data_IF_545228402613
#
_entry.id   IF_545228402613
#
_cell.length_a   1.000
_cell.length_b   1.000
_cell.length_c   1.000
_cell.angle_alpha   90.00
_cell.angle_beta   90.00
_cell.angle_gamma   90.00
#
_symmetry.space_group_name_H-M   'P 1'
#
loop_
_entity.id
_entity.type
_entity.pdbx_description
1 polymer ?
#
# COMPACT_ATOMS: atom_id res chain seq x y z
N UNK A 1 3.04 -24.72 24.24
CA UNK A 1 1.57 -25.00 23.93
C UNK A 1 1.36 -23.65 23.52
N UNK A 2 0.01 -24.10 22.76
CA UNK A 2 -0.73 -22.28 21.96
C UNK A 2 -1.52 -22.18 23.38
N UNK A 3 -1.55 -20.80 23.93
CA UNK A 3 -2.02 -20.09 24.90
C UNK A 3 -3.63 -19.83 24.62
N UNK A 4 -4.95 -20.42 25.37
CA UNK A 4 -5.96 -20.47 24.97
C UNK A 4 -6.54 -19.04 25.96
N UNK A 5 -6.78 -17.95 25.18
CA UNK A 5 -7.61 -16.70 25.69
C UNK A 5 -9.06 -16.74 25.62
N UNK A 6 -9.96 -16.51 26.43
CA UNK A 6 -11.71 -16.59 26.29
C UNK A 6 -11.88 -15.24 26.84
N UNK A 7 -12.66 -14.86 25.84
CA UNK A 7 -13.56 -13.37 25.62
C UNK A 7 -14.61 -13.32 25.99
N UNK A 8 -15.49 -12.34 26.97
CA UNK A 8 -17.00 -12.63 26.41
C UNK A 8 -17.36 -11.92 25.64
N UNK A 9 -18.98 -11.85 25.07
CA UNK A 9 -19.19 -11.35 24.36
C UNK A 9 -19.21 -9.91 24.71
N UNK A 10 -19.00 -8.67 22.99
CA UNK A 10 -18.62 -6.97 23.55
C UNK A 10 -17.21 -6.86 23.90
N UNK A 11 -16.25 -8.32 24.36
CA UNK A 11 -15.28 -7.77 24.69
C UNK A 11 -14.09 -7.49 23.55
N UNK A 12 -13.50 -5.93 23.52
CA UNK A 12 -12.14 -6.03 22.73
C UNK A 12 -11.32 -6.77 23.12
N UNK A 13 -10.57 -7.98 21.80
CA UNK A 13 -9.32 -8.07 21.63
C UNK A 13 -8.49 -7.45 21.45
N UNK A 14 -8.55 -6.84 20.97
CA UNK A 14 -7.66 -5.83 20.60
C UNK A 14 -8.01 -4.46 19.63
N UNK A 15 -7.46 -3.35 19.88
CA UNK A 15 -8.06 -2.42 19.26
C UNK A 15 -7.24 -1.75 17.85
N UNK A 16 -7.38 -1.15 16.65
CA UNK A 16 -6.59 -0.92 15.90
C UNK A 16 -5.62 0.50 16.20
N UNK A 17 -4.82 -0.03 15.78
CA UNK A 17 -4.04 1.21 16.20
C UNK A 17 -2.72 0.59 17.26
N UNK A 18 -3.32 -0.11 18.09
CA UNK A 18 -2.65 -0.74 19.21
C UNK A 18 -0.98 -1.01 18.63
N UNK A 19 0.10 -0.42 19.86
CA UNK A 19 1.23 -0.81 19.07
C UNK A 19 1.84 -2.55 19.10
N UNK A 20 2.71 -2.81 18.26
CA UNK A 20 3.28 -3.75 17.74
C UNK A 20 3.27 -4.84 18.78
N UNK A 21 1.99 -6.02 18.25
CA UNK A 21 1.75 -7.18 18.54
C UNK A 21 2.05 -8.44 17.68
N UNK A 22 3.04 -8.87 18.69
CA UNK A 22 3.71 -10.46 18.03
C UNK A 22 2.52 -11.43 18.10
N UNK A 23 1.21 -11.14 18.73
CA UNK A 23 0.18 -12.43 18.42
C UNK A 23 -0.21 -12.26 17.20
N UNK A 24 -0.70 -13.72 17.00
CA UNK A 24 -1.72 -14.17 16.22
C UNK A 24 -2.91 -14.98 16.89
N UNK A 25 -4.19 -14.49 16.57
CA UNK A 25 -5.17 -15.68 17.25
C UNK A 25 -5.59 -16.50 15.77
N UNK A 26 -6.47 -17.66 16.78
CA UNK A 26 -7.08 -18.70 16.13
C UNK A 26 -8.45 -18.97 16.85
N UNK A 27 -9.57 -18.49 16.45
CA UNK A 27 -10.67 -18.80 16.40
C UNK A 27 -11.15 -20.84 17.25
N UNK A 28 -11.25 -20.45 18.21
CA UNK A 28 -11.29 -22.16 18.89
C UNK A 28 -12.87 -22.36 18.91
N UNK A 29 -13.59 -21.25 19.37
CA UNK A 29 -14.72 -20.90 19.35
C UNK A 29 -15.97 -19.83 19.55
N UNK A 30 -17.16 -19.99 19.12
CA UNK A 30 -17.74 -18.63 19.06
C UNK A 30 -17.48 -18.25 17.95
N UNK A 31 -17.65 -16.58 17.64
CA UNK A 31 -17.78 -15.57 16.54
C UNK A 31 -16.76 -14.35 17.29
N UNK A 32 -15.98 -14.05 16.30
CA UNK A 32 -15.07 -12.72 16.71
C UNK A 32 -15.32 -11.51 15.00
N UNK A 33 -15.56 -10.56 15.31
CA UNK A 33 -16.10 -9.25 14.47
C UNK A 33 -14.56 -8.38 14.09
N UNK A 34 -13.98 -8.40 13.06
CA UNK A 34 -13.30 -7.41 12.94
C UNK A 34 -14.06 -5.89 12.21
N UNK A 35 -13.45 -4.77 12.54
CA UNK A 35 -13.86 -3.43 12.46
C UNK A 35 -12.79 -2.89 12.18
N UNK A 36 -12.70 -2.50 11.26
CA UNK A 36 -11.57 -0.99 10.42
C UNK A 36 -12.41 0.53 10.22
N UNK A 37 -11.16 0.80 10.05
CA UNK A 37 -12.15 2.59 10.01
C UNK A 37 -12.92 2.66 8.53
N UNK A 38 -13.70 3.27 9.00
CA UNK A 38 -15.15 3.80 8.32
C UNK A 38 -14.58 3.95 6.72
N UNK A 39 -15.40 3.83 5.52
CA UNK A 39 -14.56 3.72 4.38
C UNK A 39 -13.65 2.98 3.76
N UNK A 40 -13.08 2.17 4.68
CA UNK A 40 -11.51 1.12 4.25
C UNK A 40 -12.47 -0.39 3.96
N UNK A 41 -12.44 -0.79 2.56
CA UNK A 41 -12.89 -1.93 2.78
C UNK A 41 -12.11 -3.33 3.32
N UNK A 42 -13.49 -3.97 4.03
CA UNK A 42 -12.56 -5.01 4.74
C UNK A 42 -13.29 -6.46 4.28
N UNK A 43 -12.33 -7.69 3.58
CA UNK A 43 -13.24 -9.02 2.84
C UNK A 43 -13.38 -9.63 3.87
N UNK A 44 -13.15 -9.65 5.52
CA UNK A 44 -13.32 -10.23 6.16
C UNK A 44 -13.75 -9.87 7.76
N UNK A 45 -15.25 -9.43 7.99
CA UNK A 45 -15.74 -8.99 8.90
C UNK A 45 -16.36 -9.77 9.71
N UNK A 46 -16.52 -11.10 9.82
CA UNK A 46 -17.21 -11.75 11.00
C UNK A 46 -15.90 -13.05 10.75
N UNK A 47 -15.29 -13.97 12.05
CA UNK A 47 -15.05 -15.19 11.74
C UNK A 47 -15.56 -15.91 12.96
N UNK A 48 -14.98 -17.20 12.39
CA UNK A 48 -15.84 -18.30 13.10
C UNK A 48 -14.47 -19.09 13.44
N UNK A 49 -14.89 -20.21 13.73
CA UNK A 49 -14.09 -21.47 14.47
C UNK A 49 -13.13 -21.60 13.38
N UNK A 50 -12.05 -21.76 13.49
CA UNK A 50 -10.45 -22.24 12.38
C UNK A 50 -10.05 -20.77 11.82
N UNK A 51 -10.77 -19.70 11.96
CA UNK A 51 -10.10 -18.59 11.33
C UNK A 51 -9.34 -18.04 11.99
N UNK A 52 -8.17 -17.46 11.15
CA UNK A 52 -6.87 -16.65 11.91
C UNK A 52 -7.13 -15.25 11.55
N UNK A 53 -6.61 -14.74 12.49
CA UNK A 53 -6.80 -13.09 11.99
C UNK A 53 -5.27 -12.65 13.11
N UNK A 54 -5.04 -11.12 13.05
CA UNK A 54 -4.04 -10.53 13.55
C UNK A 54 -2.94 -10.31 13.07
N UNK A 55 -2.50 -11.74 11.74
CA UNK A 55 -1.47 -12.30 11.62
C UNK A 55 -0.65 -11.05 10.60
N UNK A 56 -1.41 -9.98 9.70
CA UNK A 56 -0.63 -8.61 9.01
C UNK A 56 0.31 -8.01 9.90
N UNK A 57 -0.62 -7.06 10.46
CA UNK A 57 0.23 -6.35 12.03
C UNK A 57 1.50 -7.64 12.41
N UNK A 58 1.25 -8.83 13.29
CA UNK A 58 2.37 -9.47 13.68
C UNK A 58 3.31 -9.63 12.92
N UNK A 59 3.21 -10.47 11.12
CA UNK A 59 4.16 -10.85 10.48
C UNK A 59 4.97 -9.58 10.05
N UNK A 60 4.59 -8.03 9.88
CA UNK A 60 5.91 -6.57 9.53
C UNK A 60 5.42 -6.28 10.38
N UNK A 61 5.29 -6.47 12.01
CA UNK A 61 5.96 -6.02 13.34
C UNK A 61 5.37 -4.30 13.05
N UNK A 62 3.73 -3.97 13.25
CA UNK A 62 3.58 -2.80 12.81
C UNK A 62 2.59 -2.97 13.83
N UNK A 63 1.77 -1.44 13.82
CA UNK A 63 0.30 -1.56 14.89
C UNK A 63 -1.13 -1.74 14.01
N UNK A 64 -2.02 -2.71 14.53
CA UNK A 64 -2.97 -3.33 14.57
C UNK A 64 -3.84 -2.54 13.30
N UNK A 65 -4.13 -3.33 12.07
CA UNK A 65 -4.97 -2.82 10.94
C UNK A 65 -6.50 -2.47 11.32
N UNK A 66 -7.13 -3.29 12.24
CA UNK A 66 -8.41 -3.58 12.55
C UNK A 66 -8.59 -3.51 14.37
N UNK A 67 -9.69 -3.55 14.35
CA UNK A 67 -10.02 -3.86 15.87
C UNK A 67 -10.90 -5.19 16.18
N UNK A 68 -10.89 -5.77 16.96
CA UNK A 68 -11.38 -7.20 16.63
C UNK A 68 -11.88 -7.53 18.08
N UNK A 69 -13.13 -7.65 18.07
CA UNK A 69 -14.60 -7.55 19.56
C UNK A 69 -15.10 -9.00 18.95
N UNK A 70 -15.23 -9.63 20.54
CA UNK A 70 -16.31 -10.91 20.14
C UNK A 70 -17.30 -10.54 20.27
N UNK A 71 -17.91 -11.31 19.17
CA UNK A 71 -19.15 -11.02 18.73
C UNK A 71 -20.44 -11.72 19.94
N UNK A 72 -19.40 -13.49 20.19
CA UNK A 72 -20.75 -13.74 21.24
C UNK A 72 -19.31 -14.48 22.23
N UNK A 73 -19.47 -14.87 23.40
CA UNK A 73 -18.41 -15.41 24.78
C UNK A 73 -17.60 -16.20 23.47
N UNK A 74 -16.05 -16.34 23.18
CA UNK A 74 -15.43 -17.34 22.30
C UNK A 74 -14.26 -17.72 22.96
N UNK A 75 -13.50 -18.51 22.45
CA UNK A 75 -11.96 -18.93 22.87
C UNK A 75 -11.35 -18.40 21.34
N UNK A 76 -9.84 -18.18 21.72
CA UNK A 76 -8.64 -18.54 20.81
C UNK A 76 -7.82 -18.84 21.65
N UNK A 77 -6.76 -19.76 20.24
CA UNK A 77 -5.97 -19.90 20.62
C UNK A 77 -5.10 -18.21 20.19
N UNK A 78 -4.10 -18.34 21.08
CA UNK A 78 -2.82 -17.09 20.98
C UNK A 78 -1.46 -17.92 20.61
N UNK A 79 -0.72 -17.77 19.64
CA UNK A 79 0.70 -17.54 19.35
C UNK A 79 1.48 -16.59 19.04
N UNK A 80 2.36 -16.87 19.29
CA UNK A 80 3.59 -15.53 18.86
C UNK A 80 3.99 -16.24 17.66
N UNK A 81 4.07 -14.90 17.01
CA UNK A 81 5.15 -14.32 15.70
C UNK A 81 6.02 -15.94 15.36
N UNK A 82 7.11 -16.42 15.33
CA UNK A 82 7.70 -17.60 15.32
C UNK A 82 7.33 -18.43 15.04
N UNK A 83 6.75 -18.81 16.19
CA UNK A 83 5.41 -20.08 16.36
C UNK A 83 4.71 -20.07 14.92
N UNK A 84 4.08 -18.99 14.82
CA UNK A 84 2.73 -19.05 14.25
C UNK A 84 3.70 -19.39 12.37
N UNK A 85 4.62 -18.82 12.10
CA UNK A 85 5.66 -18.30 10.75
C UNK A 85 6.45 -19.67 10.68
N UNK A 86 6.50 -20.95 12.07
CA UNK A 86 6.97 -22.29 11.77
C UNK A 86 5.99 -23.43 11.65
N UNK A 87 4.64 -22.69 12.17
CA UNK A 87 3.50 -23.66 11.67
C UNK A 87 3.52 -23.58 10.05
N UNK A 88 3.31 -22.14 9.36
CA UNK A 88 3.03 -21.73 8.14
C UNK A 88 3.95 -22.33 7.19
N UNK A 89 5.45 -22.25 7.57
CA UNK A 89 6.51 -22.79 6.65
C UNK A 89 6.31 -24.41 6.99
N UNK A 90 6.05 -24.86 7.63
CA UNK A 90 5.61 -26.66 7.68
C UNK A 90 4.61 -27.00 6.89
N UNK A 91 3.61 -25.98 6.72
CA UNK A 91 2.27 -26.39 6.25
C UNK A 91 2.09 -25.51 5.22
N UNK A 92 2.35 -26.14 3.93
CA UNK A 92 2.27 -25.55 2.51
C UNK A 92 0.91 -25.05 1.50
N UNK A 93 -0.20 -25.37 2.33
CA UNK A 93 -1.90 -25.71 2.02
C UNK A 93 -2.08 -24.07 3.08
N UNK A 94 -1.31 -24.32 4.44
CA UNK A 94 -1.85 -22.89 5.26
C UNK A 94 -1.13 -21.81 4.61
N UNK A 95 0.13 -21.96 4.11
CA UNK A 95 0.94 -20.85 3.73
C UNK A 95 0.47 -20.26 1.96
N UNK A 96 -0.39 -20.90 1.11
CA UNK A 96 -0.90 -20.66 0.45
C UNK A 96 -2.13 -19.89 0.48
N UNK A 97 -2.74 -20.52 1.60
CA UNK A 97 -3.79 -19.83 1.76
C UNK A 97 -3.97 -18.20 2.43
N UNK A 98 -2.75 -18.34 3.45
CA UNK A 98 -2.58 -16.82 3.58
C UNK A 98 -2.15 -15.61 2.33
N UNK A 99 -0.97 -16.51 1.56
CA UNK A 99 -0.82 -15.72 0.48
C UNK A 99 -1.59 -15.40 -0.57
N UNK A 100 -3.01 -15.87 -0.40
CA UNK A 100 -3.96 -15.76 -1.83
C UNK A 100 -4.49 -14.55 -0.34
N UNK A 101 -4.77 -14.64 0.62
CA UNK A 101 -5.86 -13.96 1.80
C UNK A 101 -4.93 -12.02 0.88
N UNK A 102 -3.61 -11.90 1.21
CA UNK A 102 -2.81 -11.09 0.95
C UNK A 102 -2.53 -10.48 0.01
N UNK A 103 -2.85 -12.07 -1.35
CA UNK A 103 -3.01 -11.24 -2.68
C UNK A 103 -4.23 -10.38 -3.06
N UNK A 104 -5.56 -10.93 -2.25
CA UNK A 104 -6.90 -10.53 -2.90
C UNK A 104 -7.05 -9.06 -1.90
N UNK A 105 -6.62 -8.97 -0.46
CA UNK A 105 -6.87 -7.67 0.09
C UNK A 105 -5.44 -6.42 -0.38
N UNK A 106 -4.47 -7.17 -0.92
CA UNK A 106 -3.58 -6.21 -2.06
C UNK A 106 -4.45 -5.29 -3.32
N UNK A 107 -4.81 -6.46 -4.15
CA UNK A 107 -6.00 -5.97 -5.08
C UNK A 107 -6.46 -5.13 -4.96
N UNK A 108 -7.53 -5.49 -3.88
CA UNK A 108 -8.93 -4.70 -3.54
C UNK A 108 -8.23 -3.43 -3.61
N UNK A 109 -6.92 -2.79 -2.20
CA UNK A 109 -6.62 -2.02 -1.87
C UNK A 109 -5.67 -0.94 -3.01
N UNK A 110 -5.29 -2.00 -4.12
CA UNK A 110 -4.57 -1.11 -5.04
C UNK A 110 -5.61 -0.66 -5.98
N UNK A 111 -6.76 -1.08 -6.65
CA UNK A 111 -7.93 -0.74 -6.84
C UNK A 111 -8.77 0.48 -6.50
N UNK A 112 -8.61 0.38 -5.19
CA UNK A 112 -9.07 1.82 -4.80
C UNK A 112 -7.89 2.79 -4.39
N UNK A 113 -7.01 2.63 -4.48
CA UNK A 113 -5.87 3.35 -5.00
C UNK A 113 -5.58 4.16 -5.92
N UNK A 114 -6.45 4.03 -7.49
CA UNK A 114 -6.70 4.19 -8.65
C UNK A 114 -7.98 4.21 -8.69
N UNK A 115 -8.92 4.29 -7.85
CA UNK A 115 -10.20 4.30 -8.09
C UNK A 115 -10.58 5.87 -9.22
N UNK A 116 -10.50 5.76 -10.44
CA UNK A 116 -11.15 6.98 -10.82
C UNK A 116 -12.44 7.18 -10.51
N UNK A 117 -13.02 8.47 -10.31
CA UNK A 117 -14.31 8.68 -10.80
C UNK A 117 -15.15 8.03 -11.90
N UNK A 118 -16.51 7.40 -11.57
CA UNK A 118 -17.90 6.44 -11.72
C UNK A 118 -17.41 5.56 -13.34
N UNK A 119 -15.90 5.63 -14.14
CA UNK A 119 -16.14 5.03 -14.75
C UNK A 119 -14.79 3.51 -15.05
N UNK A 120 -14.78 3.20 -13.67
CA UNK A 120 -13.48 2.13 -13.57
C UNK A 120 -14.46 0.40 -14.20
N UNK A 121 -15.43 -0.04 -15.21
CA UNK A 121 -16.31 -0.88 -15.75
C UNK A 121 -15.36 -1.29 -16.43
N UNK A 122 -14.69 -0.67 -17.25
CA UNK A 122 -13.77 -1.55 -18.61
C UNK A 122 -12.68 -2.19 -18.12
N UNK A 123 -12.99 -3.47 -17.53
CA UNK A 123 -11.44 -4.18 -17.28
C UNK A 123 -11.83 -4.83 -18.60
N UNK A 124 -11.10 -4.57 -19.22
CA UNK A 124 -10.86 -5.68 -20.28
C UNK A 124 -10.10 -5.08 -21.71
N UNK A 125 -10.41 -5.11 -23.36
CA UNK A 125 -10.25 -4.81 -24.43
C UNK A 125 -9.77 -3.02 -24.75
N UNK A 126 -11.04 -2.41 -24.15
CA UNK A 126 -10.94 -0.58 -24.14
C UNK A 126 -9.79 0.03 -22.84
N UNK A 127 -9.21 -1.14 -21.76
CA UNK A 127 -8.85 -0.83 -21.01
C UNK A 127 -6.97 -1.04 -21.42
N UNK A 128 -6.92 -2.07 -21.97
CA UNK A 128 -5.47 -2.62 -22.56
C UNK A 128 -5.36 -1.87 -23.39
N UNK A 129 -5.96 -1.24 -24.66
CA UNK A 129 -6.08 -0.28 -25.99
C UNK A 129 -5.80 1.26 -25.07
N UNK A 130 -6.65 1.37 -24.06
CA UNK A 130 -6.15 3.31 -23.70
C UNK A 130 -4.92 2.95 -22.91
N UNK A 131 -4.68 1.96 -22.04
CA UNK A 131 -3.17 1.67 -21.82
C UNK A 131 -1.77 1.77 -22.58
N UNK A 132 -2.29 1.36 -23.72
CA UNK A 132 -1.14 1.07 -25.02
C UNK A 132 -1.19 2.67 -25.61
N UNK A 133 -2.32 2.83 -25.96
CA UNK A 133 -2.57 4.20 -26.25
C UNK A 133 -1.75 6.08 -25.45
N UNK A 134 -1.92 5.61 -23.97
CA UNK A 134 -1.47 6.06 -23.17
C UNK A 134 0.07 6.58 -23.49
N UNK A 135 0.69 5.20 -23.03
CA UNK A 135 2.24 5.08 -23.39
C UNK A 135 2.70 5.41 -24.76
N UNK A 136 2.39 5.27 -25.56
CA UNK A 136 2.16 5.74 -26.94
C UNK A 136 2.30 7.17 -27.27
N UNK A 137 1.49 7.93 -26.39
CA UNK A 137 0.96 9.40 -26.69
C UNK A 137 2.37 9.86 -25.30
N UNK A 138 2.87 9.26 -24.91
CA UNK A 138 4.34 9.50 -23.81
C UNK A 138 5.29 9.52 -25.02
N UNK A 139 5.06 8.66 -25.48
CA UNK A 139 6.41 8.77 -26.63
C UNK A 139 7.20 7.64 -25.75
N UNK A 140 6.64 6.59 -25.03
CA UNK A 140 6.95 5.47 -24.83
C UNK A 140 6.88 4.47 -25.49
N UNK A 141 7.55 4.07 -26.43
CA UNK A 141 6.83 3.77 -27.99
C UNK A 141 7.24 1.39 -26.97
N UNK A 142 8.22 1.50 -26.88
CA UNK A 142 8.12 -0.06 -26.65
C UNK A 142 7.22 -0.39 -25.12
N UNK A 143 6.75 0.22 -24.88
CA UNK A 143 6.00 0.02 -23.78
C UNK A 143 4.80 -0.08 -24.29
N UNK A 144 4.26 0.54 -25.23
CA UNK A 144 3.38 1.02 -26.22
C UNK A 144 3.26 -0.46 -26.88
N UNK A 145 4.44 -0.73 -27.41
CA UNK A 145 3.75 -2.02 -28.24
C UNK A 145 3.72 -3.41 -27.65
N UNK A 146 4.33 -3.34 -26.23
CA UNK A 146 4.00 -4.44 -25.16
C UNK A 146 2.61 -4.70 -24.67
N UNK A 147 1.79 -3.33 -24.59
CA UNK A 147 1.01 -3.45 -24.50
C UNK A 147 -0.07 -3.55 -25.24
N UNK A 148 0.17 -3.26 -26.21
CA UNK A 148 -0.92 -3.98 -27.71
C UNK A 148 -0.98 -5.53 -28.17
N UNK A 149 1.03 -5.88 -28.15
CA UNK A 149 1.07 -7.36 -27.86
C UNK A 149 -0.17 -7.92 -26.59
N UNK A 150 -0.15 -7.78 -25.41
CA UNK A 150 -0.72 -7.97 -24.49
C UNK A 150 -2.47 -8.20 -24.79
N UNK A 151 -2.91 -6.64 -25.23
CA UNK A 151 -4.21 -6.55 -25.84
C UNK A 151 -4.74 -7.71 -27.14
N UNK A 152 -3.71 -7.96 -28.01
CA UNK A 152 -4.38 -8.53 -28.91
C UNK A 152 -4.15 -10.14 -28.64
N UNK A 153 -3.37 -10.18 -27.45
CA UNK A 153 -2.85 -11.68 -27.27
C UNK A 153 -4.29 -11.93 -26.20
N UNK A 154 -4.52 -11.11 -25.48
CA UNK A 154 -5.97 -11.23 -24.47
C UNK A 154 -7.27 -11.75 -25.36
N UNK A 155 -7.63 -10.59 -26.18
CA UNK A 155 -8.28 -10.40 -27.32
C UNK A 155 -8.62 -10.32 -28.44
N UNK A 156 -8.04 -11.70 -29.36
CA UNK A 156 -7.47 -11.41 -30.11
C UNK A 156 -9.08 -11.42 -31.50
N UNK A 157 -10.14 -11.50 -30.99
CA UNK A 157 -11.39 -11.31 -31.91
C UNK A 157 -11.95 -10.31 -31.11
N UNK A 158 -11.57 -9.24 -30.24
CA UNK A 158 -12.24 -8.02 -29.88
C UNK A 158 -12.35 -7.09 -31.00
N UNK A 159 -13.42 -5.91 -30.27
CA UNK A 159 -13.87 -5.32 -31.34
C UNK A 159 -13.08 -4.22 -31.70
N UNK A 160 -12.01 -3.64 -31.23
CA UNK A 160 -10.85 -3.14 -31.26
C UNK A 160 -9.41 -4.15 -31.66
N UNK A 161 -9.58 -5.44 -31.76
CA UNK A 161 -8.31 -5.96 -32.27
C UNK A 161 -7.92 -5.17 -33.78
N UNK A 162 -8.52 -4.92 -34.37
CA UNK A 162 -8.04 -4.59 -35.80
C UNK A 162 -7.45 -3.32 -36.02
N UNK A 163 -7.72 -2.42 -34.85
CA UNK A 163 -7.19 -1.17 -34.48
C UNK A 163 -5.90 -1.30 -34.02
N UNK A 164 -5.92 -2.15 -32.70
CA UNK A 164 -4.94 -2.44 -31.69
C UNK A 164 -3.79 -3.18 -32.38
N UNK A 165 -3.80 -4.04 -33.56
CA UNK A 165 -2.58 -4.62 -34.73
C UNK A 165 -2.79 -3.66 -35.45
N UNK A 166 -2.82 -2.63 -36.01
CA UNK A 166 -2.54 -1.35 -36.93
C UNK A 166 -1.75 -0.56 -36.31
N UNK A 167 -1.77 -0.19 -34.87
CA UNK A 167 -1.01 0.54 -34.42
C UNK A 167 -0.19 -0.12 -33.59
N UNK A 168 -0.29 -1.24 -33.27
CA UNK A 168 1.25 -2.08 -33.08
C UNK A 168 2.32 -2.32 -34.05
N UNK A 169 1.63 -2.52 -35.75
CA UNK A 169 2.63 -2.44 -36.92
C UNK A 169 2.99 -1.21 -36.90
N UNK A 170 2.39 0.09 -36.81
CA UNK A 170 3.25 1.73 -36.99
C UNK A 170 3.95 1.29 -35.83
N UNK A 171 3.68 1.26 -34.72
CA UNK A 171 5.16 1.34 -33.23
C UNK A 171 5.82 0.64 -33.36
N UNK A 172 5.67 -0.57 -33.92
CA UNK A 172 7.03 -1.12 -33.89
C UNK A 172 8.10 -1.26 -35.08
N UNK A 173 7.93 -0.91 -36.24
CA UNK A 173 8.92 0.37 -37.29
C UNK A 173 9.49 0.89 -36.42
N UNK A 174 8.87 2.10 -35.28
CA UNK A 174 9.12 3.18 -34.80
C UNK A 174 9.91 2.56 -33.57
N UNK A 175 9.83 1.53 -32.95
CA UNK A 175 11.00 0.74 -31.61
C UNK A 175 11.90 0.22 -32.09
N UNK A 176 12.06 -0.42 -33.27
CA UNK A 176 12.80 -1.24 -33.87
C UNK A 176 13.70 -2.68 -32.67
N UNK A 177 14.26 -3.47 -33.01
CA UNK A 177 14.60 -4.75 -32.30
C UNK A 177 14.30 -4.84 -31.20
N UNK A 178 13.34 -5.53 -30.54
CA UNK A 178 13.01 -5.31 -28.97
C UNK A 178 14.58 -5.92 -28.60
N UNK A 179 15.12 -5.37 -27.28
CA UNK A 179 16.31 -5.71 -26.46
C UNK A 179 16.45 -6.97 -26.27
N UNK A 180 17.73 -7.82 -26.79
CA UNK A 180 17.66 -9.46 -26.36
C UNK A 180 17.80 -9.11 -24.67
N UNK A 181 16.55 -10.27 -25.02
CA UNK A 181 16.68 -10.88 -23.06
C UNK A 181 17.79 -11.71 -22.87
N UNK A 182 18.74 -10.62 -21.99
CA UNK A 182 20.12 -11.66 -21.40
C UNK A 182 19.67 -12.28 -19.92
N UNK A 183 20.40 -13.62 -19.91
CA UNK A 183 19.91 -14.10 -19.23
C UNK A 183 21.85 -14.31 -17.97
N UNK A 184 21.52 -14.14 -16.63
CA UNK A 184 22.36 -14.98 -15.79
C UNK A 184 22.34 -15.75 -15.36
N UNK A 185 22.75 -16.83 -15.71
CA UNK A 185 22.44 -17.88 -15.02
C UNK A 185 20.90 -18.33 -15.02
N UNK A 186 20.53 -18.34 -13.92
CA UNK A 186 18.36 -18.28 -13.86
C UNK A 186 17.35 -17.51 -13.93
N UNK A 187 18.82 -15.99 -13.75
CA UNK A 187 18.09 -15.07 -14.03
C UNK A 187 17.91 -14.17 -14.99
N UNK A 188 16.73 -13.27 -15.38
CA UNK A 188 17.13 -12.49 -16.17
C UNK A 188 17.37 -11.18 -16.40
N UNK A 189 18.03 -10.48 -17.03
CA UNK A 189 18.51 -9.08 -16.53
C UNK A 189 17.57 -7.95 -17.91
N UNK A 190 17.30 -6.98 -17.19
CA UNK A 190 16.18 -6.16 -17.55
C UNK A 190 17.10 -4.57 -18.02
N UNK A 191 16.80 -4.01 -18.95
CA UNK A 191 17.73 -3.06 -19.09
C UNK A 191 16.74 -2.07 -18.09
N UNK A 192 17.69 -0.60 -18.28
CA UNK A 192 16.85 0.61 -17.57
C UNK A 192 15.67 1.17 -18.68
N UNK A 193 14.33 1.26 -17.76
CA UNK A 193 13.07 1.38 -18.32
C UNK A 193 12.42 0.38 -19.20
N UNK A 194 12.89 -0.64 -19.34
CA UNK A 194 12.44 -1.79 -19.40
C UNK A 194 11.11 -2.61 -18.72
N UNK A 195 9.75 -2.42 -19.14
CA UNK A 195 8.93 -3.06 -18.97
C UNK A 195 9.09 -4.84 -18.71
N UNK A 196 8.74 -5.28 -17.58
CA UNK A 196 8.92 -6.56 -17.36
C UNK A 196 7.48 -7.33 -17.36
N UNK A 197 5.97 -6.89 -17.36
CA UNK A 197 5.06 -7.12 -17.75
C UNK A 197 4.55 -5.69 -17.46
N UNK A 198 3.30 -5.88 -18.23
CA UNK A 198 2.41 -4.86 -17.80
C UNK A 198 0.79 -5.11 -17.06
N UNK A 199 0.05 -3.90 -16.77
CA UNK A 199 -1.27 -4.47 -16.18
C UNK A 199 -2.40 -5.28 -17.03
N UNK A 200 -2.87 -6.23 -16.64
CA UNK A 200 -3.69 -6.72 -17.17
C UNK A 200 -3.22 -8.80 -18.09
N UNK A 201 -1.98 -8.07 -18.07
CA UNK A 201 -1.09 -8.99 -18.60
C UNK A 201 -1.30 -10.87 -17.78
N UNK A 202 -1.31 -12.02 -18.68
CA UNK A 202 -1.72 -13.41 -18.00
C UNK A 202 -0.29 -13.41 -17.59
N UNK A 203 -0.01 -13.78 -16.02
CA UNK A 203 1.17 -14.06 -15.70
C UNK A 203 1.30 -15.52 -14.84
N UNK A 204 2.25 -16.14 -14.92
CA UNK A 204 2.68 -17.61 -14.68
C UNK A 204 3.52 -17.93 -13.63
N UNK A 205 4.46 -16.32 -13.41
CA UNK A 205 5.52 -15.80 -12.99
C UNK A 205 5.55 -15.55 -11.94
N UNK A 206 6.27 -15.35 -10.84
CA UNK A 206 6.90 -14.22 -9.98
C UNK A 206 8.41 -14.27 -10.08
N UNK A 207 8.83 -12.64 -9.56
CA UNK A 207 10.01 -12.29 -9.64
C UNK A 207 10.48 -11.87 -8.23
N UNK A 208 12.02 -12.81 -7.92
CA UNK A 208 12.60 -12.13 -6.59
C UNK A 208 13.88 -11.15 -7.16
N UNK A 209 14.06 -10.20 -6.53
CA UNK A 209 14.88 -8.91 -7.33
C UNK A 209 16.27 -9.67 -6.61
N UNK A 210 17.14 -9.99 -7.38
CA UNK A 210 18.79 -10.24 -7.46
C UNK A 210 19.71 -8.75 -7.15
N UNK A 211 19.35 -8.09 -7.90
CA UNK A 211 20.15 -6.66 -7.78
C UNK A 211 19.17 -5.78 -8.71
N UNK A 212 19.45 -4.44 -8.83
CA UNK A 212 18.80 -3.45 -9.01
C UNK A 212 17.65 -2.82 -8.61
N UNK A 213 16.13 -2.54 -9.69
CA UNK A 213 14.98 -1.54 -8.49
C UNK A 213 14.17 -2.10 -9.65
N UNK A 214 13.01 -2.27 -9.49
CA UNK A 214 11.80 -1.96 -10.27
C UNK A 214 10.88 -1.39 -9.81
N UNK A 215 10.18 -0.71 -10.76
CA UNK A 215 9.19 0.63 -10.01
C UNK A 215 7.49 -0.54 -10.57
N UNK A 216 6.29 -0.43 -9.94
CA UNK A 216 5.46 -1.10 -9.88
C UNK A 216 4.22 0.03 -9.78
N UNK A 217 3.53 0.38 -10.90
CA UNK A 217 2.83 1.36 -11.27
C UNK A 217 1.60 1.41 -11.74
N UNK A 218 0.54 1.89 -11.27
CA UNK A 218 -0.54 1.55 -12.44
C UNK A 218 -0.80 3.01 -12.92
N UNK A 219 -1.69 2.86 -14.19
CA UNK A 219 -1.67 4.37 -15.31
C UNK A 219 -3.50 4.09 -15.41
N UNK A 220 -3.47 5.34 -14.52
CA UNK A 220 -5.04 6.13 -14.88
C UNK A 220 -4.95 7.29 -15.58
N UNK A 221 -5.50 6.79 -16.91
CA UNK A 221 -5.24 8.20 -17.81
C UNK A 221 -5.64 9.37 -17.15
N UNK A 222 -5.49 10.50 -16.95
CA UNK A 222 -3.84 11.10 -17.74
C UNK A 222 -2.45 10.63 -16.68
N UNK A 223 -2.87 10.15 -15.88
CA UNK A 223 -2.06 10.18 -14.43
C UNK A 223 -1.02 8.64 -14.19
N UNK A 224 -0.12 8.66 -14.01
CA UNK A 224 0.38 7.28 -13.95
C UNK A 224 0.59 7.42 -11.90
N UNK A 225 0.37 6.55 -11.68
CA UNK A 225 0.42 6.11 -9.80
C UNK A 225 0.96 5.21 -9.49
N UNK A 226 2.47 5.82 -9.25
CA UNK A 226 3.66 4.71 -8.45
C UNK A 226 3.18 4.86 -7.31
N UNK A 227 2.90 3.04 -7.07
CA UNK A 227 2.44 1.82 -6.01
C UNK A 227 3.42 1.96 -5.25
N UNK A 228 4.85 1.66 -5.66
CA UNK A 228 6.08 1.00 -4.98
C UNK A 228 7.01 1.04 -5.83
N UNK A 229 8.29 1.24 -4.98
CA UNK A 229 9.67 0.96 -5.73
C UNK A 229 10.36 -0.02 -4.79
N UNK A 230 9.91 -1.66 -5.20
CA UNK A 230 10.58 -2.33 -5.22
C UNK A 230 12.21 -2.87 -4.96
N UNK A 231 13.43 -3.39 -4.64
CA UNK A 231 14.64 -3.09 -4.30
C UNK A 231 15.07 -4.81 -4.10
N UNK A 232 16.64 -5.36 -4.07
CA UNK A 232 17.12 -6.38 -3.91
C UNK A 232 16.56 -6.98 -2.62
N UNK A 233 16.24 -7.88 -2.94
CA UNK A 233 15.54 -9.12 -1.84
C UNK A 233 14.23 -9.23 -1.79
N UNK A 234 13.51 -7.90 -2.90
CA UNK A 234 11.67 -8.25 -2.70
C UNK A 234 11.03 -8.87 -4.04
N UNK A 235 9.91 -9.15 -3.97
CA UNK A 235 9.08 -9.84 -4.35
C UNK A 235 8.17 -9.51 -5.23
N UNK A 236 7.74 -9.60 -6.71
CA UNK A 236 6.52 -9.02 -7.16
C UNK A 236 6.22 -10.06 -8.35
N UNK A 237 4.35 -9.61 -8.67
CA UNK A 237 3.92 -10.88 -9.86
C UNK A 237 3.43 -11.48 -8.98
N UNK A 238 3.36 -11.72 -7.80
CA UNK A 238 2.95 -13.26 -6.75
C UNK A 238 1.36 -12.95 -7.27
N UNK A 239 0.54 -12.13 -6.90
CA UNK A 239 -0.50 -11.72 -7.24
C UNK A 239 -1.34 -12.55 -7.95
N UNK A 240 -0.90 -12.62 -9.48
CA UNK A 240 -1.40 -13.41 -10.46
C UNK A 240 -0.92 -14.75 -10.63
N UNK A 241 -0.09 -15.28 -9.48
CA UNK A 241 0.14 -16.48 -9.41
C UNK A 241 -1.09 -17.56 -8.44
N UNK A 242 -1.25 -16.26 -7.71
CA UNK A 242 -2.03 -17.25 -6.03
C UNK A 242 -3.15 -17.27 -6.40
N UNK A 243 -3.89 -15.81 -6.87
CA UNK A 243 -5.01 -15.83 -7.64
C UNK A 243 -5.62 -16.41 -8.77
N UNK A 244 -4.53 -16.95 -10.06
CA UNK A 244 -4.67 -16.81 -11.20
C UNK A 244 -5.65 -16.18 -11.74
N UNK A 245 -5.47 -14.36 -11.50
CA UNK A 245 -5.73 -13.34 -12.15
C UNK A 245 -4.26 -12.39 -12.94
N UNK A 246 -4.56 -12.20 -14.11
CA UNK A 246 -4.06 -11.24 -14.61
C UNK A 246 -2.61 -10.26 -13.45
N UNK A 247 -2.11 -10.06 -14.33
CA UNK A 247 -1.46 -8.51 -13.25
C UNK A 247 -2.26 -7.58 -13.15
N UNK A 248 -2.29 -6.94 -11.61
CA UNK A 248 -2.60 -6.62 -11.06
C UNK A 248 -2.32 -4.54 -10.93
N UNK A 249 -0.90 -4.94 -11.72
CA UNK A 249 0.00 -3.39 -11.88
C UNK A 249 0.55 -3.74 -12.95
N UNK A 250 1.37 -2.62 -13.72
CA UNK A 250 2.53 -2.56 -14.50
C UNK A 250 4.18 -2.81 -13.73
N UNK A 251 5.07 -3.25 -14.09
CA UNK A 251 6.36 -3.26 -13.80
C UNK A 251 7.25 -3.08 -14.39
N UNK A 252 8.21 -2.21 -14.29
CA UNK A 252 9.26 -1.74 -14.96
C UNK A 252 10.87 -1.64 -14.44
N UNK A 253 11.59 -1.84 -15.28
CA UNK A 253 13.10 -2.09 -14.18
C UNK A 253 13.35 -0.21 -14.04
N UNK A 254 14.25 0.26 -13.14
CA UNK A 254 14.78 1.24 -12.78
C UNK A 254 15.95 0.88 -12.57
N UNK A 255 16.75 1.11 -13.32
CA UNK A 255 18.59 0.83 -13.80
C UNK A 255 18.21 -0.58 -14.35
N UNK A 256 19.18 -1.09 -14.61
CA UNK A 256 19.82 -2.76 -14.63
C UNK A 256 18.93 -3.26 -14.16
N UNK A 257 18.27 -4.37 -14.14
CA UNK A 257 17.99 -5.36 -12.85
C UNK A 257 17.69 -6.61 -13.79
N UNK A 258 18.28 -7.63 -12.36
CA UNK A 258 18.44 -8.83 -12.13
C UNK A 258 17.50 -9.59 -11.54
N UNK A 259 16.71 -10.46 -12.31
CA UNK A 259 15.13 -10.81 -11.43
C UNK A 259 15.44 -12.24 -11.90
N UNK A 260 15.33 -13.18 -10.98
CA UNK A 260 14.73 -14.71 -10.86
C UNK A 260 13.37 -15.00 -10.76
N UNK A 261 13.23 -15.53 -11.57
CA UNK A 261 11.75 -16.10 -12.46
C UNK A 261 11.69 -17.45 -11.12
N UNK A 262 10.17 -17.55 -10.67
CA UNK A 262 10.10 -18.56 -9.87
C UNK A 262 8.53 -18.25 -10.56
N UNK A 263 8.30 -20.14 -11.28
CA UNK A 263 6.87 -20.39 -11.90
C UNK A 263 6.33 -20.98 -10.85
N UNK A 264 4.67 -20.85 -11.28
CA UNK A 264 3.67 -21.29 -10.20
C UNK A 264 4.32 -22.43 -9.72
N UNK A 265 4.29 -23.41 -10.60
CA UNK A 265 4.56 -24.93 -10.63
C UNK A 265 5.25 -25.91 -9.81
N UNK A 266 6.80 -24.39 -9.80
CA UNK A 266 7.69 -24.31 -8.48
C UNK A 266 7.62 -24.16 -7.18
N UNK A 267 6.69 -23.07 -7.13
CA UNK A 267 5.79 -22.82 -5.63
C UNK A 267 5.47 -23.67 -4.57
N UNK A 268 5.38 -25.26 -4.51
CA UNK A 268 5.14 -25.99 -3.99
C UNK A 268 6.36 -26.69 -3.76
N UNK A 269 7.02 -27.16 -5.06
CA UNK A 269 8.67 -27.33 -4.31
C UNK A 269 9.41 -26.25 -3.94
N UNK A 270 9.33 -25.57 -4.37
CA UNK A 270 10.05 -24.16 -3.20
C UNK A 270 9.60 -24.14 -2.10
N UNK A 271 8.37 -24.22 -1.49
CA UNK A 271 7.85 -24.24 -0.37
C UNK A 271 8.92 -25.22 0.63
N UNK A 272 8.77 -26.62 0.07
CA UNK A 272 9.34 -27.55 0.61
C UNK A 272 10.34 -27.70 1.09
N UNK A 273 11.13 -27.15 -0.42
CA UNK A 273 12.60 -27.35 -0.35
C UNK A 273 13.45 -26.16 0.71
N UNK A 274 12.38 -24.87 0.81
CA UNK A 274 12.87 -23.13 1.37
C UNK A 274 12.15 -22.70 2.08
N UNK A 275 11.63 -23.64 3.11
CA UNK A 275 10.62 -22.58 4.61
C UNK A 275 10.87 -21.62 4.55
N UNK A 276 12.23 -21.11 4.32
CA UNK A 276 12.31 -19.32 5.01
C UNK A 276 11.90 -18.80 3.42
N UNK A 277 11.90 -18.87 2.50
CA UNK A 277 11.12 -18.42 1.43
C UNK A 277 9.93 -17.73 1.53
N UNK A 278 9.03 -18.63 2.64
CA UNK A 278 7.55 -18.80 2.59
C UNK A 278 7.16 -17.36 3.81
N UNK A 279 8.53 -18.20 4.59
CA UNK A 279 8.71 -16.29 5.41
C UNK A 279 9.20 -15.26 4.96
N UNK A 280 9.85 -15.50 3.98
CA UNK A 280 10.04 -14.13 3.10
C UNK A 280 9.02 -13.14 2.26
N UNK A 281 8.53 -14.10 1.64
CA UNK A 281 7.01 -13.64 0.91
C UNK A 281 6.15 -13.29 1.90
N UNK A 282 5.84 -14.37 2.92
CA UNK A 282 4.77 -13.72 3.70
C UNK A 282 4.91 -12.02 4.46
N UNK A 283 6.31 -12.21 4.88
CA UNK A 283 6.71 -10.57 5.47
C UNK A 283 6.90 -9.60 4.33
N UNK A 284 6.78 -9.98 3.15
CA UNK A 284 6.98 -9.06 2.13
C UNK A 284 5.38 -8.28 1.85
N UNK A 285 4.46 -9.43 1.47
CA UNK A 285 3.34 -9.35 1.51
C UNK A 285 2.78 -8.58 2.85
N UNK A 286 2.86 -8.77 3.94
CA UNK A 286 2.55 -7.94 5.19
C UNK A 286 2.39 -6.62 5.16
N UNK A 287 4.07 -6.18 5.07
CA UNK A 287 4.74 -4.54 4.51
C UNK A 287 3.61 -4.59 3.98
N UNK A 288 3.89 -4.93 2.40
CA UNK A 288 3.00 -4.10 1.20
C UNK A 288 1.55 -4.08 1.64
N UNK A 289 1.10 -4.94 2.11
CA UNK A 289 -0.70 -4.41 2.38
C UNK A 289 -0.56 -3.30 3.83
N UNK A 290 0.05 -3.55 4.50
CA UNK A 290 0.06 -2.58 5.64
C UNK A 290 0.42 -1.16 5.47
N UNK A 291 1.13 -0.97 4.34
CA UNK A 291 2.04 0.30 3.97
C UNK A 291 0.89 0.74 2.68
N UNK A 292 -0.02 0.07 2.53
CA UNK A 292 -1.13 0.29 1.08
C UNK A 292 -2.06 0.86 1.89
N UNK A 293 -2.40 -0.31 2.94
CA UNK A 293 -3.48 0.40 4.00
C UNK A 293 -3.23 1.72 4.25
N UNK A 294 -2.12 1.84 5.01
CA UNK A 294 -1.78 3.57 5.49
C UNK A 294 -1.95 4.36 4.39
N UNK A 295 -1.45 4.29 3.05
CA UNK A 295 -1.69 5.02 1.95
C UNK A 295 -3.11 5.24 1.60
N UNK A 296 -4.17 4.35 1.82
CA UNK A 296 -5.15 4.83 1.58
C UNK A 296 -5.43 5.70 2.90
N UNK A 297 -5.08 5.14 3.51
CA UNK A 297 -6.31 5.64 4.95
C UNK A 297 -5.86 7.35 4.96
N UNK A 298 -4.55 7.52 4.49
CA UNK A 298 -3.84 8.86 4.71
C UNK A 298 -5.15 9.81 3.54
N UNK A 299 -5.80 8.79 2.16
CA UNK A 299 -6.56 9.88 1.18
C UNK A 299 -8.14 10.29 2.20
N UNK A 300 -8.41 9.62 3.15
CA UNK A 300 -9.28 10.37 4.22
C UNK A 300 -9.48 11.47 4.71
N UNK A 301 -7.98 11.94 4.65
CA UNK A 301 -7.40 13.27 5.29
C UNK A 301 -8.35 14.13 4.15
N UNK A 302 -8.87 15.41 4.66
CA UNK A 302 -9.34 16.36 3.28
C UNK A 302 -8.66 17.40 3.66
N UNK A 303 -7.63 17.70 4.31
CA UNK A 303 -6.26 18.59 4.28
C UNK A 303 -5.45 17.41 3.47
N UNK A 304 -4.59 18.55 2.03
CA UNK A 304 -3.79 17.92 1.15
C UNK A 304 -1.82 17.98 1.85
N UNK A 305 -1.78 18.77 2.53
CA UNK A 305 -0.91 18.65 3.31
C UNK A 305 -0.80 17.90 4.32
N UNK A 306 -1.72 17.30 4.90
CA UNK A 306 -1.83 16.47 5.65
C UNK A 306 -1.08 14.92 5.74
N UNK A 307 -2.12 14.74 3.99
CA UNK A 307 -2.00 13.52 3.41
C UNK A 307 -0.38 13.30 2.79
N UNK A 308 0.23 14.60 2.34
CA UNK A 308 1.61 14.78 1.71
C UNK A 308 3.00 14.37 3.23
N UNK A 309 2.55 15.52 4.26
CA UNK A 309 3.02 14.56 5.87
C UNK A 309 3.21 13.36 5.99
N UNK A 310 2.06 12.82 6.07
CA UNK A 310 1.43 11.55 6.51
C UNK A 310 1.96 10.18 5.33
N UNK A 311 2.81 11.02 3.93
CA UNK A 311 3.26 10.07 3.16
C UNK A 311 4.80 10.23 3.45
N UNK A 312 5.48 11.39 3.86
CA UNK A 312 6.72 11.06 4.09
C UNK A 312 7.32 10.28 5.16
N UNK A 313 6.43 10.17 6.77
CA UNK A 313 6.16 9.38 7.79
C UNK A 313 6.26 7.99 7.42
N UNK A 314 5.65 7.68 6.40
CA UNK A 314 5.38 6.24 5.93
C UNK A 314 6.24 5.82 4.93
N UNK A 315 6.99 6.70 4.34
CA UNK A 315 8.61 6.78 3.38
C UNK A 315 9.69 5.98 4.03
N UNK A 316 9.55 7.19 5.56
CA UNK A 316 10.72 6.81 6.41
C UNK A 316 10.53 5.58 6.71
N UNK A 317 9.27 5.00 7.32
CA UNK A 317 8.86 3.60 8.00
C UNK A 317 9.05 2.27 6.87
N UNK A 318 8.98 2.57 5.51
CA UNK A 318 9.24 1.90 4.68
C UNK A 318 10.57 1.60 4.40
N UNK A 319 11.53 2.70 4.65
CA UNK A 319 12.88 2.16 4.91
C UNK A 319 13.49 1.82 5.82
N UNK A 320 12.42 1.49 7.21
CA UNK A 320 12.88 1.12 8.39
C UNK A 320 13.71 2.37 9.46
N UNK A 321 13.43 3.09 9.12
CA UNK A 321 13.92 4.47 10.01
C UNK A 321 13.04 4.85 11.04
N UNK A 322 13.70 5.24 11.94
CA UNK A 322 12.56 5.16 13.22
C UNK A 322 12.45 6.63 13.39
N UNK A 323 11.35 6.85 13.68
CA UNK A 323 10.51 8.00 13.72
C UNK A 323 10.79 8.96 15.22
N UNK A 324 11.51 8.33 15.96
CA UNK A 324 12.22 8.80 17.20
C UNK A 324 13.49 9.37 16.89
N UNK A 325 14.26 8.95 15.25
CA UNK A 325 15.88 9.60 14.87
C UNK A 325 16.17 11.19 15.06
N UNK A 326 16.85 11.59 15.29
CA UNK A 326 17.07 13.04 14.96
C UNK A 326 17.85 13.15 13.97
N UNK A 327 18.32 12.31 13.11
CA UNK A 327 19.36 12.15 12.38
C UNK A 327 18.80 12.31 11.37
N UNK A 328 19.34 13.32 9.87
CA UNK A 328 19.44 13.50 8.63
C UNK A 328 18.65 12.46 7.89
N UNK A 329 17.80 12.66 7.83
CA UNK A 329 17.72 10.92 6.26
C UNK A 329 17.15 12.11 5.02
N UNK A 330 17.72 11.12 4.12
CA UNK A 330 17.95 11.20 2.40
C UNK A 330 16.32 10.59 1.96
N UNK A 331 15.58 10.65 1.17
CA UNK A 331 14.59 10.17 0.37
C UNK A 331 14.87 10.01 -0.54
N UNK A 332 14.52 9.02 -2.15
CA UNK A 332 14.89 8.99 -3.17
C UNK A 332 13.43 9.79 -3.97
N UNK A 333 12.67 10.51 -3.16
CA UNK A 333 11.39 10.82 -3.72
C UNK A 333 11.65 12.64 -3.90
N UNK A 334 11.39 13.28 -4.86
CA UNK A 334 10.61 14.76 -5.47
C UNK A 334 9.86 15.28 -5.40
N UNK A 335 9.84 16.63 -4.86
CA UNK A 335 8.69 17.14 -4.76
C UNK A 335 6.95 16.69 -5.32
N UNK A 336 7.36 16.47 -6.57
CA UNK A 336 6.19 16.06 -7.59
C UNK A 336 5.70 15.05 -7.78
N UNK A 337 6.63 13.54 -7.44
CA UNK A 337 6.24 12.56 -7.13
C UNK A 337 5.34 12.60 -5.67
N UNK A 338 6.33 13.18 -4.51
CA UNK A 338 5.41 13.15 -3.01
C UNK A 338 4.02 14.28 -3.41
N UNK A 339 3.69 14.74 -4.38
CA UNK A 339 2.28 15.58 -4.12
C UNK A 339 1.28 14.57 -4.84
N UNK A 340 1.71 13.99 -6.13
CA UNK A 340 1.14 13.15 -7.11
C UNK A 340 0.41 11.90 -5.62
N UNK A 341 1.92 11.17 -5.05
CA UNK A 341 1.00 10.08 -4.31
C UNK A 341 0.67 10.58 -2.97
N UNK A 342 0.41 11.58 -2.39
CA UNK A 342 -0.44 12.20 -1.98
C UNK A 342 -1.91 12.71 -2.52
N UNK A 343 -1.62 12.46 -3.36
CA UNK A 343 -3.17 12.54 -4.21
C UNK A 343 -3.78 14.07 -4.16
N UNK A 344 -2.83 15.15 -3.84
CA UNK A 344 -2.62 16.93 -4.11
C UNK A 344 -3.87 17.07 -5.37
N UNK A 345 -4.53 17.78 -5.26
CA UNK A 345 -5.16 18.19 -6.21
C UNK A 345 -4.40 19.59 -7.40
N UNK A 346 -4.60 19.36 -8.54
CA UNK A 346 -3.59 20.48 -9.51
C UNK A 346 -3.50 21.88 -8.96
N UNK A 347 -4.87 21.99 -8.25
CA UNK A 347 -5.21 23.58 -8.19
C UNK A 347 -4.59 23.95 -7.04
N UNK A 348 -4.43 22.47 -5.66
CA UNK A 348 -3.51 22.96 -4.41
C UNK A 348 -2.45 22.83 -4.81
N UNK A 349 -1.60 22.29 -5.58
CA UNK A 349 -0.33 21.91 -5.71
C UNK A 349 0.78 23.12 -5.50
N UNK A 350 0.68 24.69 -5.79
CA UNK A 350 1.33 25.34 -5.47
C UNK A 350 1.22 25.81 -3.94
N UNK A 351 0.56 25.81 -3.35
CA UNK A 351 0.07 26.05 -2.27
C UNK A 351 0.44 25.15 -0.87
N UNK A 352 0.33 23.95 -1.78
CA UNK A 352 0.95 22.82 -0.04
C UNK A 352 2.64 22.94 -0.79
N UNK A 353 3.24 22.81 -1.87
CA UNK A 353 4.42 23.17 -2.82
C UNK A 353 4.97 24.13 -1.79
N UNK A 354 4.58 25.36 -1.48
CA UNK A 354 4.94 25.85 -0.98
C UNK A 354 5.07 26.25 0.36
N UNK A 355 4.52 25.32 1.35
CA UNK A 355 4.04 24.90 2.68
C UNK A 355 5.47 23.85 3.07
N UNK A 356 5.19 23.13 1.83
CA UNK A 356 6.56 21.79 2.45
C UNK A 356 7.72 22.56 2.01
N UNK A 357 8.05 23.25 1.24
CA UNK A 357 9.41 24.11 0.73
C UNK A 357 9.58 25.48 1.97
N UNK A 358 8.46 25.62 2.90
CA UNK A 358 8.67 26.51 3.66
C UNK A 358 9.12 25.81 5.44
N UNK A 359 8.79 24.45 5.45
CA UNK A 359 9.51 23.52 6.30
C UNK A 359 10.77 23.58 7.10
N UNK A 360 11.25 24.01 7.30
CA UNK A 360 13.00 23.88 8.31
C UNK A 360 13.27 22.56 8.09
N UNK A 361 12.44 21.61 8.54
CA UNK A 361 12.91 20.39 8.72
C UNK A 361 12.81 19.39 7.18
N UNK A 362 12.63 20.17 6.22
CA UNK A 362 12.91 19.49 4.57
C UNK A 362 12.97 20.73 3.62
N UNK A 363 14.29 20.15 3.27
CA UNK A 363 14.73 20.21 1.95
C UNK A 363 14.99 19.28 0.71
N UNK A 364 14.61 20.49 -0.09
CA UNK A 364 13.98 20.01 -1.08
C UNK A 364 15.43 20.06 -2.84
N UNK A 365 15.69 18.47 -2.80
CA UNK A 365 16.62 18.79 -4.71
C UNK A 365 15.94 17.36 -6.10
N UNK A 366 16.36 18.15 -6.45
CA UNK A 366 15.97 17.15 -7.86
C UNK A 366 14.76 16.46 -7.93
N UNK A 367 15.15 14.41 -6.88
CA UNK A 367 14.98 14.21 -7.01
C UNK A 367 14.83 13.45 -5.80
N UNK A 368 15.01 14.00 -4.57
CA UNK A 368 15.22 13.64 -2.87
C UNK A 368 14.64 14.61 -2.25
N UNK A 369 14.26 14.69 -1.47
CA UNK A 369 13.66 15.37 -0.12
C UNK A 369 15.07 14.84 1.14
N UNK A 370 15.55 15.38 1.65
CA UNK A 370 16.19 15.50 3.08
C UNK A 370 15.46 15.82 4.26
N UNK A 371 15.21 14.83 5.08
CA UNK A 371 14.08 15.03 6.28
C UNK A 371 15.33 14.78 7.02
N UNK A 372 15.72 16.69 8.11
CA UNK A 372 16.24 17.00 8.75
C UNK A 372 15.99 16.41 10.36
N UNK A 373 14.64 15.73 10.65
CA UNK A 373 14.70 15.36 11.82
C UNK A 373 13.33 14.20 11.41
N UNK A 374 13.04 12.80 11.41
CA UNK A 374 12.49 12.29 11.38
C UNK A 374 11.34 12.73 13.19
N UNK A 375 11.76 12.37 13.93
CA UNK A 375 10.95 13.14 15.23
C UNK A 375 10.53 13.98 14.55
N UNK A 376 10.94 15.29 14.41
CA UNK A 376 10.01 16.70 14.17
C UNK A 376 8.92 16.28 12.76
N UNK A 377 9.33 15.62 11.85
CA UNK A 377 8.56 15.55 10.80
C UNK A 377 6.96 14.84 11.59
N UNK A 378 7.92 13.44 12.38
CA UNK A 378 6.13 12.67 12.96
C UNK A 378 5.73 13.82 13.90
N UNK A 379 6.08 14.56 14.50
CA UNK A 379 5.34 15.59 15.68
C UNK A 379 4.60 15.92 14.43
N UNK A 380 5.68 17.09 13.33
CA UNK A 380 4.41 17.92 12.38
C UNK A 380 3.07 17.25 11.72
N UNK A 381 3.20 16.14 11.26
CA UNK A 381 2.77 15.03 11.04
C UNK A 381 1.21 14.61 11.62
N UNK A 382 1.56 14.76 12.83
CA UNK A 382 0.47 14.16 14.41
C UNK A 382 -0.25 15.52 14.47
N UNK A 383 0.43 16.59 14.94
CA UNK A 383 -0.31 18.00 14.80
C UNK A 383 -1.85 18.11 13.47
N UNK A 384 -0.97 17.51 12.01
CA UNK A 384 -1.86 18.01 11.48
C UNK A 384 -3.04 16.86 11.20
N UNK A 385 -2.62 15.88 11.40
CA UNK A 385 -3.47 14.41 11.78
C UNK A 385 -5.01 14.99 12.65
N UNK A 386 -4.35 15.73 13.58
CA UNK A 386 -5.23 16.06 14.91
C UNK A 386 -6.10 17.24 14.51
N UNK A 387 -5.74 18.47 13.85
CA UNK A 387 -6.03 19.50 13.24
C UNK A 387 -6.95 19.06 12.06
N UNK A 388 -6.52 17.84 11.17
CA UNK A 388 -7.71 17.44 10.21
C UNK A 388 -8.85 16.89 10.79
N UNK A 389 -9.06 15.84 11.82
CA UNK A 389 -10.01 15.26 12.17
C UNK A 389 -10.93 16.53 13.01
N UNK A 390 -10.12 17.52 13.50
CA UNK A 390 -10.69 18.33 14.22
C UNK A 390 -12.08 19.06 13.40
N UNK A 391 -11.42 19.51 12.33
CA UNK A 391 -12.04 20.22 10.64
C UNK A 391 -13.02 19.50 10.23
N UNK A 392 -12.98 17.74 11.01
CA UNK A 392 -14.16 17.30 9.95
C UNK A 392 -15.51 17.49 9.76
N UNK A 393 -16.33 17.14 8.40
CA UNK A 393 -17.58 17.73 8.68
C UNK A 393 -18.25 17.59 9.82
N UNK A 394 -18.26 15.71 10.55
CA UNK A 394 -19.13 14.82 10.88
C UNK A 394 -18.49 15.82 12.63
N UNK A 395 -17.66 16.18 12.79
CA UNK A 395 -17.26 16.78 14.31
C UNK A 395 -18.00 18.66 13.83
N UNK A 396 -17.75 19.05 13.07
CA UNK A 396 -18.38 20.11 12.77
C UNK A 396 -20.03 20.63 13.09
N UNK A 397 -20.34 19.57 12.52
CA UNK A 397 -21.85 19.57 12.74
C UNK A 397 -22.09 19.12 14.29
N UNK A 398 -21.66 18.37 14.94
CA UNK A 398 -21.75 18.44 17.14
C UNK A 398 -20.86 19.51 17.61
N UNK A 399 -20.50 21.05 16.82
CA UNK A 399 -19.85 21.41 17.61
C UNK A 399 -21.15 22.39 18.03
N UNK A 400 -21.17 22.93 19.51
CA UNK A 400 -22.44 23.49 20.14
C UNK A 400 -22.33 24.82 19.00
N UNK A 401 -23.04 25.27 18.67
CA UNK A 401 -23.24 26.60 18.31
C UNK A 401 -22.91 27.73 19.25
N UNK A 402 -21.97 28.49 19.26
CA UNK A 402 -21.55 29.84 19.89
C UNK A 402 -22.77 30.20 20.54
N UNK A 403 -22.92 30.38 21.97
CA UNK A 403 -23.92 31.28 22.15
C UNK A 403 -24.12 32.60 21.64
N UNK A 404 -24.79 33.05 20.73
CA UNK A 404 -24.96 34.33 20.69
C UNK A 404 -25.69 35.06 22.04
N UNK A 405 -24.26 35.15 22.98
CA UNK A 405 -25.38 36.28 23.93
C UNK A 405 -23.91 36.96 24.19
N UNK A 406 -24.32 38.50 24.15
CA UNK A 406 -23.79 39.18 24.74
C UNK A 406 -23.52 39.21 26.46
N UNK A 407 -22.50 38.40 26.29
CA UNK A 407 -21.79 38.09 28.13
C UNK A 407 -21.17 39.72 27.82
N UNK A 408 -21.80 40.71 28.90
CA UNK A 408 -21.78 42.01 29.26
C UNK A 408 -20.75 41.35 30.91
N UNK A 409 -19.62 41.59 30.03
CA UNK A 409 -18.83 41.29 31.49
C UNK A 409 -19.06 42.53 33.01
N UNK A 410 -19.84 42.04 33.75
CA UNK A 410 -19.86 43.11 35.16
C UNK A 410 -18.04 42.98 35.50
N UNK A 411 -17.32 44.05 35.39
CA UNK A 411 -16.67 44.36 36.52
C UNK A 411 -16.30 44.44 37.54
N UNK A 412 -17.39 44.26 38.21
CA UNK A 412 -17.20 44.42 40.12
C UNK A 412 -17.17 42.94 40.59
N UNK A 413 -17.17 42.09 40.48
CA UNK A 413 -16.88 40.92 40.67
C UNK A 413 -15.40 39.85 41.12
N UNK A 414 -14.46 40.79 40.48
CA UNK A 414 -13.02 40.44 40.94
C UNK A 414 -12.81 41.05 41.75
N UNK A 415 -12.74 41.36 43.45
CA UNK A 415 -12.42 41.51 44.58
C UNK A 415 -11.96 39.98 45.12
N UNK A 416 -10.87 39.27 44.86
CA UNK A 416 -10.13 38.54 46.01
C UNK A 416 -10.29 39.16 47.32
N UNK A 417 -10.49 38.42 48.24
CA UNK A 417 -10.34 39.03 50.21
C UNK A 417 -8.93 38.81 50.26
N UNK A 418 -8.23 40.01 50.83
CA UNK A 418 -7.07 39.47 51.19
C UNK A 418 -7.70 39.30 53.14
N UNK A 419 -7.23 37.64 53.44
CA UNK A 419 -6.45 37.80 54.76
C UNK A 419 -6.13 35.85 54.09
N UNK A 420 -5.21 35.65 55.15
CA UNK A 420 -4.93 34.88 55.94
C UNK A 420 -3.54 33.97 55.12
N UNK A 421 -2.31 34.10 55.08
CA UNK A 421 -1.63 33.05 55.19
C UNK A 421 -0.87 33.23 56.35
N UNK A 422 -0.57 31.70 57.15
CA UNK A 422 0.53 31.74 57.68
C UNK A 422 1.53 30.44 57.21
#
# INVERSE_FOLDING_TARGET
MAESKSFRKDALIYIESDEESDEVFVVESGQVALRGTPGMPMFRQSLGPGDIFGFTSCLCRRPRMETAVARTDCSCAVLGRDRFLENVQSNAELASRIISYFAQELRAYDNLMTAPSADAGSEGEEYLLGLASYFARRGRVRHAVHAYQVCLARFPEGVHAGEAAGKLEELRRRAGEPPKMEARGMCRVYADGQMIFCEQESGNELYVIKSGKVEILKVAPPEEILLSILREGDIFGELSIVSASPRNATAISAGESELLPVSRESLPVLFQKSPAIVGRILSALSQRLWFTFIRLRAKAYANPLTRAYVLLENKLLEQRISLSSTRPVILSLGIGEIMGMAGVPADQFDPVKNELAADANLSFQFRQVTVESPNALESRARYLRTRDHLDSPELRAHRPRPAQGKIGLDQSEMRVPKEKIP
#
